data_IF_550035450791
#
_entry.id   IF_550035450791
#
_cell.length_a   1.000
_cell.length_b   1.000
_cell.length_c   1.000
_cell.angle_alpha   90.00
_cell.angle_beta   90.00
_cell.angle_gamma   90.00
#
_symmetry.space_group_name_H-M   'P 1'
#
loop_
_entity.id
_entity.type
_entity.pdbx_description
1 polymer ?
#
# COMPACT_ATOMS: atom_id res chain seq x y z
N UNK A 1 22.71 3.36 -7.42
CA UNK A 1 23.45 2.87 -6.52
C UNK A 1 24.77 3.76 -5.95
N UNK A 2 25.33 4.36 -6.93
CA UNK A 2 26.39 5.12 -6.71
C UNK A 2 26.57 6.39 -5.66
N UNK A 3 24.81 6.87 -5.86
CA UNK A 3 24.82 7.65 -5.06
C UNK A 3 24.60 7.69 -3.34
N UNK A 4 24.46 6.91 -3.16
CA UNK A 4 24.27 6.24 -1.63
C UNK A 4 25.71 5.87 -1.14
N UNK A 5 26.70 5.69 -1.86
CA UNK A 5 28.03 5.47 -1.46
C UNK A 5 29.11 6.78 -2.04
N UNK A 6 28.43 7.25 -2.37
CA UNK A 6 28.58 8.85 -2.46
C UNK A 6 28.32 9.79 -1.04
N UNK A 7 27.03 9.75 -0.80
CA UNK A 7 26.26 10.11 0.26
C UNK A 7 27.11 9.47 1.62
N UNK A 8 27.24 8.02 1.60
CA UNK A 8 28.03 7.59 2.48
C UNK A 8 29.74 8.33 2.63
N UNK A 9 30.10 8.47 1.68
CA UNK A 9 31.30 9.05 2.07
C UNK A 9 31.12 10.45 2.48
N UNK A 10 30.67 11.29 1.48
CA UNK A 10 30.22 12.67 2.14
C UNK A 10 29.47 12.62 3.74
N UNK A 11 28.94 11.80 3.94
CA UNK A 11 28.13 12.32 5.40
C UNK A 11 29.43 11.86 6.55
N UNK A 12 30.09 11.07 6.07
CA UNK A 12 31.13 10.38 7.04
C UNK A 12 32.30 11.54 7.03
N UNK A 13 32.50 12.48 5.72
CA UNK A 13 33.57 13.76 6.28
C UNK A 13 32.75 15.10 7.54
N UNK A 14 31.54 14.89 7.35
CA UNK A 14 30.49 15.68 8.04
C UNK A 14 29.93 15.01 10.00
N UNK A 15 31.15 13.64 9.86
CA UNK A 15 30.57 12.80 11.22
C UNK A 15 29.59 12.46 11.63
N UNK A 16 28.69 11.56 10.18
CA UNK A 16 27.67 11.10 10.35
C UNK A 16 27.74 9.66 9.55
N UNK A 17 27.96 9.05 10.19
CA UNK A 17 27.31 7.80 9.92
C UNK A 17 26.36 6.94 9.60
N UNK A 18 26.40 6.41 7.94
CA UNK A 18 25.00 5.23 7.68
C UNK A 18 25.11 4.20 7.57
N UNK A 19 24.39 3.36 8.22
CA UNK A 19 25.05 2.03 8.63
C UNK A 19 24.84 1.31 7.27
N UNK A 20 23.94 1.29 6.71
CA UNK A 20 23.73 -0.08 4.92
C UNK A 20 22.79 0.73 4.27
N UNK A 21 23.41 1.01 2.86
CA UNK A 21 23.42 1.23 1.60
C UNK A 21 22.82 -0.01 0.73
N UNK A 22 23.22 -1.11 1.32
CA UNK A 22 22.74 -1.87 0.12
C UNK A 22 21.65 -2.09 0.69
N UNK A 23 20.81 -2.25 1.82
CA UNK A 23 19.12 -2.21 2.09
C UNK A 23 18.10 -1.78 0.97
N UNK A 24 18.84 -0.46 1.02
CA UNK A 24 18.04 0.29 -0.36
C UNK A 24 17.94 -0.43 -2.03
N UNK A 25 18.57 -1.82 -2.36
CA UNK A 25 18.23 -2.54 -3.06
C UNK A 25 17.23 -3.48 -2.50
N UNK A 26 16.37 -4.00 -1.61
CA UNK A 26 15.16 -4.54 -1.02
C UNK A 26 14.29 -3.46 -0.84
N UNK A 27 14.71 -2.58 -1.20
CA UNK A 27 13.08 -1.21 -1.34
C UNK A 27 13.08 -0.90 -2.47
N UNK A 28 14.08 -1.56 -3.58
CA UNK A 28 13.81 -0.95 -5.14
C UNK A 28 12.86 -2.31 -5.22
N UNK A 29 13.23 -3.56 -5.39
CA UNK A 29 13.07 -5.07 -5.11
C UNK A 29 11.37 -4.75 -4.93
N UNK A 30 11.05 -4.37 -3.87
CA UNK A 30 9.96 -4.45 -3.29
C UNK A 30 8.72 -3.69 -4.05
N UNK A 31 9.37 -2.11 -4.27
CA UNK A 31 9.07 -1.44 -5.33
C UNK A 31 8.52 -1.76 -6.72
N UNK A 32 9.04 -2.48 -7.55
CA UNK A 32 9.09 -3.13 -9.13
C UNK A 32 8.05 -4.28 -8.15
N UNK A 33 8.10 -5.21 -7.88
CA UNK A 33 6.94 -5.82 -7.33
C UNK A 33 5.47 -5.58 -6.89
N UNK A 34 5.83 -4.10 -6.54
CA UNK A 34 4.71 -2.95 -6.04
C UNK A 34 3.85 -2.64 -7.21
N UNK A 35 4.58 -2.33 -8.44
CA UNK A 35 4.37 -1.73 -9.66
C UNK A 35 3.74 -3.17 -10.43
N UNK A 36 3.49 -4.24 -10.00
CA UNK A 36 3.36 -5.09 -10.98
C UNK A 36 3.61 -5.60 -12.05
N UNK A 37 5.08 -5.41 -12.14
CA UNK A 37 6.33 -5.67 -12.91
C UNK A 37 7.73 -5.83 -12.80
N UNK A 38 7.98 -6.71 -12.81
CA UNK A 38 9.53 -6.64 -12.15
C UNK A 38 10.26 -7.44 -13.13
N UNK A 39 11.34 -6.62 -13.94
CA UNK A 39 11.77 -7.12 -15.37
C UNK A 39 12.42 -8.53 -14.98
N UNK A 40 13.22 -9.12 -13.86
CA UNK A 40 14.16 -10.19 -14.16
C UNK A 40 13.12 -11.26 -13.85
N UNK A 41 11.91 -10.76 -13.45
CA UNK A 41 10.83 -12.21 -13.27
C UNK A 41 10.15 -12.51 -14.73
N UNK A 42 9.31 -11.05 -14.86
CA UNK A 42 8.50 -10.73 -15.80
C UNK A 42 8.23 -11.26 -17.35
N UNK A 43 9.89 -11.10 -17.62
CA UNK A 43 10.74 -10.93 -18.62
C UNK A 43 11.92 -12.21 -18.51
N UNK A 44 11.26 -13.36 -19.53
CA UNK A 44 12.33 -14.34 -19.59
C UNK A 44 12.29 -14.68 -21.23
N UNK A 45 13.09 -15.67 -21.48
CA UNK A 45 14.01 -15.75 -22.81
C UNK A 45 13.55 -17.42 -22.76
N UNK A 46 12.91 -17.69 -24.06
CA UNK A 46 12.53 -19.04 -24.48
C UNK A 46 13.25 -19.21 -26.12
N UNK A 47 13.86 -20.70 -25.77
CA UNK A 47 14.63 -21.41 -26.69
C UNK A 47 13.64 -22.14 -27.51
N UNK A 48 13.24 -21.48 -29.04
CA UNK A 48 12.47 -22.63 -29.68
C UNK A 48 13.39 -23.72 -30.37
N UNK A 49 12.43 -24.39 -31.33
CA UNK A 49 13.10 -25.67 -31.36
C UNK A 49 14.02 -25.41 -32.92
N UNK A 50 13.99 -24.58 -33.70
CA UNK A 50 14.55 -24.09 -34.34
C UNK A 50 15.93 -23.21 -34.12
N UNK A 51 16.18 -23.27 -32.75
CA UNK A 51 17.20 -22.31 -32.14
C UNK A 51 17.15 -21.14 -31.68
N UNK A 52 16.18 -20.22 -32.34
CA UNK A 52 15.70 -18.52 -32.14
C UNK A 52 15.36 -18.44 -30.68
N UNK A 53 15.90 -17.84 -30.36
CA UNK A 53 15.40 -17.40 -29.04
C UNK A 53 14.07 -16.08 -29.01
N UNK A 54 12.89 -16.10 -28.33
CA UNK A 54 11.93 -15.39 -28.74
C UNK A 54 11.73 -15.05 -26.78
N UNK A 55 11.73 -13.51 -26.62
CA UNK A 55 11.61 -13.10 -25.53
C UNK A 55 10.14 -12.76 -25.30
N UNK A 56 9.71 -13.97 -23.68
CA UNK A 56 8.10 -13.70 -23.38
C UNK A 56 7.96 -12.69 -22.02
N UNK A 57 6.54 -12.36 -22.33
CA UNK A 57 6.40 -12.01 -21.12
C UNK A 57 5.25 -12.74 -20.03
N UNK A 58 5.61 -12.88 -18.76
CA UNK A 58 4.98 -13.31 -17.68
C UNK A 58 3.50 -12.42 -17.35
N UNK A 59 2.30 -13.27 -17.84
CA UNK A 59 1.08 -12.09 -17.00
C UNK A 59 1.10 -12.32 -15.18
N UNK A 60 1.16 -11.01 -14.51
CA UNK A 60 0.70 -10.90 -13.40
C UNK A 60 -0.73 -10.95 -12.89
N UNK A 61 -0.98 -11.31 -11.61
CA UNK A 61 -2.10 -11.41 -11.30
C UNK A 61 -2.53 -10.18 -10.12
N UNK A 62 -0.75 -9.46 -9.64
CA UNK A 62 -1.06 -7.87 -9.19
C UNK A 62 -1.23 -8.08 -7.84
N UNK A 63 -1.13 -9.26 -6.78
CA UNK A 63 -1.50 -9.50 -5.48
C UNK A 63 -0.18 -8.55 -4.81
N UNK A 64 0.78 -8.11 -5.21
CA UNK A 64 1.63 -7.02 -3.94
C UNK A 64 1.03 -5.79 -4.05
N UNK A 65 0.20 -5.29 -5.36
CA UNK A 65 -0.76 -4.25 -5.06
C UNK A 65 -1.80 -4.05 -4.14
N UNK A 66 -2.53 -5.29 -4.76
CA UNK A 66 -3.89 -5.59 -4.15
C UNK A 66 -4.12 -5.77 -1.96
N UNK A 67 -2.13 -6.11 -2.17
CA UNK A 67 -2.00 -6.57 -0.83
C UNK A 67 -1.75 -5.50 0.39
N UNK A 68 -0.80 -4.33 -0.48
CA UNK A 68 -0.58 -3.03 0.51
C UNK A 68 -2.06 -2.23 0.64
N UNK A 69 -2.77 -2.22 -0.86
CA UNK A 69 -4.09 -2.01 -0.53
C UNK A 69 -5.28 -2.45 0.70
N UNK A 70 -5.42 -3.79 0.51
CA UNK A 70 -6.33 -4.21 1.68
C UNK A 70 -5.51 -4.08 2.66
N UNK A 71 -4.49 -3.93 2.88
CA UNK A 71 -3.60 -3.60 4.64
C UNK A 71 -3.82 -2.33 4.76
N UNK A 72 -3.96 -1.25 4.19
CA UNK A 72 -4.15 -0.14 4.17
C UNK A 72 -5.62 0.37 4.44
N UNK A 73 -6.55 -0.35 3.66
CA UNK A 73 -8.12 -0.24 4.14
C UNK A 73 -8.37 -1.23 5.44
N UNK A 74 -7.93 -1.63 6.18
CA UNK A 74 -7.97 -2.43 7.31
C UNK A 74 -7.39 -1.38 8.71
N UNK A 75 -6.52 -0.67 8.14
CA UNK A 75 -6.24 0.50 9.25
C UNK A 75 -6.72 1.64 9.34
N UNK A 76 -6.84 2.05 8.04
CA UNK A 76 -7.38 3.86 7.72
C UNK A 76 -8.18 3.52 6.92
N UNK A 77 -9.11 4.22 7.55
CA UNK A 77 -10.96 5.07 7.05
C UNK A 77 -11.03 6.12 7.40
N UNK A 78 -12.49 6.19 6.50
CA UNK A 78 -12.96 7.76 6.73
C UNK A 78 -13.29 8.10 7.89
N UNK A 79 -13.60 6.75 8.61
CA UNK A 79 -13.98 7.59 10.15
C UNK A 79 -13.05 7.20 11.31
N UNK A 80 -11.74 7.34 11.17
CA UNK A 80 -10.24 8.33 11.81
C UNK A 80 -11.20 9.21 12.40
N UNK A 81 -10.91 9.76 13.56
CA UNK A 81 -10.94 11.01 14.04
C UNK A 81 -9.66 11.13 15.03
N UNK A 82 -9.16 12.62 15.10
CA UNK A 82 -8.37 12.96 15.78
C UNK A 82 -8.74 14.45 16.52
N UNK A 83 -9.10 14.13 17.71
CA UNK A 83 -9.84 15.10 18.40
C UNK A 83 -8.37 15.86 19.65
N UNK A 84 -8.51 17.08 19.44
CA UNK A 84 -7.87 18.03 21.02
C UNK A 84 -8.94 17.97 21.97
N UNK A 85 -8.41 18.27 23.11
CA UNK A 85 -9.52 18.81 24.48
C UNK A 85 -10.09 19.62 23.96
N UNK A 86 -10.72 20.33 23.18
CA UNK A 86 -11.95 21.20 22.78
C UNK A 86 -12.15 21.00 21.42
N UNK A 87 -13.44 21.27 21.15
CA UNK A 87 -13.93 21.33 19.86
C UNK A 87 -13.65 22.30 18.64
N UNK A 88 -13.00 23.60 19.30
CA UNK A 88 -12.59 24.95 18.85
C UNK A 88 -10.96 24.42 18.55
N UNK A 89 -10.63 23.67 19.04
CA UNK A 89 -9.06 23.50 18.78
C UNK A 89 -8.84 22.42 17.61
N UNK A 90 -9.57 20.96 17.84
CA UNK A 90 -10.14 20.33 17.29
C UNK A 90 -10.23 20.86 15.58
N UNK A 91 -11.13 21.90 15.72
CA UNK A 91 -11.36 22.13 14.52
C UNK A 91 -10.70 23.43 13.68
N UNK A 92 -9.81 23.75 14.72
CA UNK A 92 -8.64 24.64 14.07
C UNK A 92 -7.10 23.86 13.52
N UNK A 93 -6.94 22.45 14.31
CA UNK A 93 -5.99 21.66 13.63
C UNK A 93 -7.08 21.03 12.07
N UNK A 94 -8.00 20.37 12.01
CA UNK A 94 -8.29 20.10 10.99
C UNK A 94 -8.55 20.80 9.64
N UNK A 95 -8.78 22.26 10.20
CA UNK A 95 -8.56 23.33 9.07
C UNK A 95 -6.87 23.50 8.53
N UNK A 96 -6.14 22.84 9.07
CA UNK A 96 -4.60 23.27 9.15
C UNK A 96 -4.20 21.58 8.26
N UNK A 97 -4.81 20.84 8.70
CA UNK A 97 -4.65 19.36 8.23
C UNK A 97 -5.24 19.00 6.66
N UNK A 98 -6.70 19.37 6.56
CA UNK A 98 -6.94 19.05 5.42
C UNK A 98 -7.30 20.71 4.35
N UNK A 99 -6.01 21.36 4.66
CA UNK A 99 -6.27 22.52 4.01
C UNK A 99 -5.55 22.10 2.64
N UNK A 100 -6.15 22.78 1.28
CA UNK A 100 -5.78 22.54 0.26
C UNK A 100 -4.55 22.24 -0.05
N UNK A 101 -3.18 22.54 0.61
CA UNK A 101 -1.86 22.38 0.39
C UNK A 101 -1.86 21.20 1.57
N UNK A 102 -2.04 20.52 2.39
CA UNK A 102 -1.41 19.56 3.09
C UNK A 102 -2.47 18.35 2.75
N UNK A 103 -3.68 18.72 2.49
CA UNK A 103 -4.58 17.45 1.97
C UNK A 103 -4.70 16.28 2.78
N UNK A 104 -4.71 16.20 3.93
CA UNK A 104 -4.00 14.58 4.99
C UNK A 104 -4.94 13.64 4.89
N UNK A 105 -6.16 14.03 4.84
CA UNK A 105 -7.23 13.18 4.94
C UNK A 105 -7.06 12.26 3.31
N UNK A 106 -6.50 12.93 2.55
CA UNK A 106 -6.18 11.77 0.99
C UNK A 106 -4.87 11.15 0.78
N UNK A 107 -4.08 11.83 1.48
CA UNK A 107 -2.63 11.85 1.89
C UNK A 107 -2.23 10.47 2.30
N UNK A 108 -2.99 10.27 3.38
CA UNK A 108 -2.71 9.38 4.79
C UNK A 108 -2.86 7.92 4.20
N UNK A 109 -4.08 7.69 3.56
CA UNK A 109 -3.77 6.30 3.04
C UNK A 109 -3.03 6.05 1.86
N UNK A 110 -2.66 6.93 0.86
CA UNK A 110 -1.40 6.91 0.21
C UNK A 110 0.04 6.52 1.45
N UNK A 111 0.28 7.28 1.77
CA UNK A 111 1.32 6.81 2.86
C UNK A 111 1.40 5.56 3.52
N UNK A 112 0.18 5.31 3.77
CA UNK A 112 0.30 3.69 4.45
C UNK A 112 0.15 3.09 3.39
N UNK A 113 -0.21 3.02 2.45
CA UNK A 113 0.01 2.02 1.46
C UNK A 113 1.02 2.01 0.65
N UNK A 114 2.13 3.17 0.51
CA UNK A 114 3.31 2.85 0.04
C UNK A 114 4.62 3.04 1.21
N UNK A 115 3.93 2.68 2.46
CA UNK A 115 4.96 2.28 3.49
C UNK A 115 5.00 0.75 3.11
N UNK A 116 3.47 0.32 3.34
CA UNK A 116 3.60 -1.02 3.20
C UNK A 116 4.04 -1.54 2.37
N UNK A 117 4.04 -1.13 1.24
CA UNK A 117 4.72 -1.55 -0.05
C UNK A 117 6.28 -1.34 -0.17
N UNK A 118 7.09 -0.47 0.54
CA UNK A 118 8.28 -0.42 0.40
C UNK A 118 9.21 -0.65 2.10
N UNK A 119 8.27 -0.41 3.04
CA UNK A 119 8.44 -0.40 4.57
C UNK A 119 8.86 0.36 5.15
N UNK A 120 8.84 1.76 4.72
CA UNK A 120 8.62 2.98 5.21
C UNK A 120 8.70 4.41 4.25
N UNK A 121 7.64 5.33 5.27
CA UNK A 121 7.27 6.31 4.47
C UNK A 121 7.55 7.75 5.63
N UNK A 122 7.76 8.80 5.48
CA UNK A 122 8.13 9.81 6.09
C UNK A 122 7.74 10.97 6.13
N UNK A 123 7.00 11.87 7.22
CA UNK A 123 6.50 13.56 7.07
C UNK A 123 7.50 14.26 7.28
N UNK A 124 7.51 15.39 7.14
CA UNK A 124 8.19 16.38 8.12
C UNK A 124 7.08 17.84 8.04
N UNK A 125 7.09 18.61 8.95
CA UNK A 125 6.36 19.87 9.08
C UNK A 125 7.11 21.00 8.89
N UNK A 126 6.44 21.96 8.46
CA UNK A 126 7.66 23.30 8.71
C UNK A 126 6.81 24.39 8.59
N UNK A 127 6.87 25.59 8.23
CA UNK A 127 5.51 26.84 8.25
C UNK A 127 6.56 27.67 6.25
N UNK A 128 5.46 27.52 6.01
CA UNK A 128 5.94 28.19 4.62
C UNK A 128 6.14 29.81 4.59
N UNK A 129 6.81 30.24 3.82
CA UNK A 129 6.81 32.12 3.45
C UNK A 129 5.80 32.95 4.13
N UNK A 130 4.78 32.32 3.55
CA UNK A 130 3.57 32.85 4.29
C UNK A 130 2.87 32.44 5.38
N UNK A 131 3.68 31.36 6.79
CA UNK A 131 3.72 31.73 7.63
C UNK A 131 2.69 30.45 8.01
N UNK A 132 2.30 29.91 6.90
CA UNK A 132 1.02 28.56 7.15
C UNK A 132 1.41 27.19 7.25
N UNK A 133 0.92 26.34 8.21
CA UNK A 133 1.70 25.12 8.02
C UNK A 133 1.49 23.96 7.15
N UNK A 134 3.08 23.30 7.08
CA UNK A 134 2.61 22.47 5.68
C UNK A 134 3.20 21.11 6.09
N UNK A 135 2.74 20.29 5.73
CA UNK A 135 3.24 18.82 5.86
C UNK A 135 3.58 18.49 4.25
N UNK A 136 4.99 18.24 4.36
CA UNK A 136 5.60 17.37 3.22
C UNK A 136 5.65 15.95 3.33
N UNK A 137 5.16 15.50 2.17
CA UNK A 137 4.91 13.82 1.95
C UNK A 137 6.10 13.02 1.81
N UNK A 138 7.27 12.24 2.15
CA UNK A 138 7.96 11.43 1.41
C UNK A 138 7.28 10.10 1.15
N UNK A 139 6.73 10.20 0.32
CA UNK A 139 6.68 8.84 -0.02
C UNK A 139 7.58 7.81 -0.61
N UNK A 140 8.55 7.99 -1.06
CA UNK A 140 9.89 7.19 -1.61
C UNK A 140 10.69 6.94 -0.44
N UNK A 141 10.64 5.36 0.01
CA UNK A 141 11.59 4.57 0.85
C UNK A 141 13.00 5.43 0.47
N UNK A 142 13.11 5.50 -1.29
CA UNK A 142 14.56 5.63 -1.03
C UNK A 142 15.04 6.68 -0.84
N UNK A 143 14.44 7.83 -0.53
CA UNK A 143 14.87 9.20 -0.46
C UNK A 143 15.18 9.31 0.99
N UNK A 144 14.66 8.49 1.83
CA UNK A 144 14.81 8.50 3.70
C UNK A 144 15.76 7.75 3.72
N UNK A 145 17.20 8.42 4.37
CA UNK A 145 18.12 7.97 5.33
C UNK A 145 18.24 8.27 6.27
N UNK A 146 17.95 7.45 7.79
CA UNK A 146 18.35 7.92 8.72
C UNK A 146 19.72 7.60 9.07
N UNK A 147 20.06 8.38 10.20
CA UNK A 147 21.77 8.05 10.38
C UNK A 147 21.86 8.49 12.25
N UNK A 148 20.85 8.55 12.97
CA UNK A 148 20.86 8.83 14.19
C UNK A 148 19.80 8.48 14.46
N UNK A 149 19.48 7.58 15.75
CA UNK A 149 18.72 6.72 16.02
C UNK A 149 18.68 6.27 17.83
N UNK A 150 17.98 6.18 18.75
CA UNK A 150 18.29 5.17 20.16
C UNK A 150 16.52 4.03 20.35
N UNK A 151 17.14 3.19 20.32
CA UNK A 151 15.87 2.47 20.50
C UNK A 151 14.95 2.10 19.25
N UNK A 152 15.27 2.17 18.20
CA UNK A 152 14.75 2.51 16.72
C UNK A 152 13.84 3.47 17.11
N UNK A 153 13.73 4.54 17.76
CA UNK A 153 13.45 6.34 17.74
C UNK A 153 14.71 6.49 16.76
N UNK A 154 13.79 7.36 15.55
CA UNK A 154 15.45 8.02 14.73
C UNK A 154 15.01 9.63 14.93
N UNK A 155 16.02 9.77 15.56
CA UNK A 155 16.58 10.94 16.30
C UNK A 155 17.63 12.22 15.16
N UNK A 156 17.55 11.59 14.13
CA UNK A 156 18.46 12.12 12.74
C UNK A 156 18.00 11.39 11.67
N UNK A 157 17.65 11.80 10.97
CA UNK A 157 17.56 11.65 9.13
C UNK A 157 18.29 12.66 8.10
N UNK A 158 18.12 12.28 6.90
CA UNK A 158 18.17 13.18 5.63
C UNK A 158 17.64 12.85 4.53
N UNK A 159 16.75 13.23 4.18
CA UNK A 159 15.58 13.19 2.90
C UNK A 159 16.44 13.86 1.39
N UNK A 160 16.49 12.94 0.63
CA UNK A 160 16.61 13.41 -0.46
C UNK A 160 16.00 13.47 -1.49
N UNK A 161 16.42 14.80 -1.91
CA UNK A 161 14.91 15.30 -3.67
C UNK A 161 16.31 15.52 -4.52
N UNK A 162 16.10 14.91 -6.01
CA UNK A 162 16.79 15.07 -7.09
C UNK A 162 15.47 15.39 -8.15
N UNK A 163 16.52 16.30 -8.93
CA UNK A 163 15.99 16.80 -9.94
C UNK A 163 16.77 17.03 -10.87
N UNK A 164 16.56 17.62 -12.28
CA UNK A 164 17.31 18.11 -13.22
C UNK A 164 17.27 19.06 -14.16
N UNK A 165 18.20 20.43 -14.58
CA UNK A 165 18.22 21.36 -15.22
C UNK A 165 18.72 21.21 -16.25
N UNK A 166 18.81 22.11 -17.56
CA UNK A 166 19.73 21.74 -18.55
C UNK A 166 20.53 22.96 -18.59
N UNK A 167 21.32 23.24 -18.53
CA UNK A 167 23.16 24.18 -18.67
C UNK A 167 23.74 23.88 -19.91
N UNK A 168 23.42 24.76 -20.64
CA UNK A 168 24.34 24.87 -21.69
C UNK A 168 24.16 23.67 -22.74
N UNK A 169 22.90 22.98 -22.89
CA UNK A 169 22.31 21.96 -23.74
C UNK A 169 23.17 20.85 -22.91
N UNK A 170 23.51 20.95 -21.90
CA UNK A 170 23.67 19.55 -21.02
C UNK A 170 22.75 19.30 -19.64
N UNK A 171 22.03 18.46 -19.27
CA UNK A 171 21.68 17.59 -18.70
C UNK A 171 22.09 17.97 -17.11
N UNK A 172 22.07 18.26 -16.09
CA UNK A 172 22.63 18.49 -14.52
C UNK A 172 22.28 18.16 -13.65
N UNK A 173 22.59 16.92 -12.92
CA UNK A 173 21.47 16.79 -11.60
C UNK A 173 21.65 17.29 -10.52
N UNK A 174 21.02 17.52 -9.66
CA UNK A 174 21.11 18.44 -8.64
C UNK A 174 20.59 17.53 -7.27
N UNK A 175 20.87 17.04 -6.78
CA UNK A 175 20.74 16.64 -5.16
C UNK A 175 20.37 17.74 -4.12
N UNK A 176 19.55 18.18 -3.49
CA UNK A 176 18.94 18.63 -2.33
C UNK A 176 19.05 17.74 -1.47
N UNK A 177 19.85 17.91 0.10
CA UNK A 177 19.92 17.27 1.21
C UNK A 177 19.40 17.90 2.53
N UNK A 178 17.87 17.84 2.62
CA UNK A 178 17.26 17.99 4.13
C UNK A 178 17.72 17.19 4.72
N UNK A 179 19.05 17.91 6.05
CA UNK A 179 19.23 17.25 7.04
C UNK A 179 18.26 17.50 8.52
N UNK A 180 17.42 16.50 8.84
CA UNK A 180 16.59 16.67 10.18
C UNK A 180 17.27 15.98 11.13
N UNK A 181 17.57 16.42 12.29
CA UNK A 181 17.92 15.96 13.69
C UNK A 181 17.72 16.60 14.93
N UNK A 182 16.60 15.94 16.14
CA UNK A 182 16.58 16.45 16.94
C UNK A 182 17.45 15.68 18.11
N UNK A 183 17.77 16.77 18.89
CA UNK A 183 18.68 16.62 20.15
C UNK A 183 18.00 17.47 21.26
N UNK A 184 18.52 17.42 22.76
CA UNK A 184 18.22 18.31 23.92
C UNK A 184 17.27 18.81 23.71
N UNK A 185 15.59 18.48 23.20
CA UNK A 185 14.69 19.30 22.93
C UNK A 185 14.57 20.37 21.97
N UNK A 186 15.51 20.14 21.18
CA UNK A 186 15.65 21.49 19.88
C UNK A 186 15.94 20.65 18.27
N UNK A 187 15.02 20.96 17.83
CA UNK A 187 15.06 20.45 16.26
C UNK A 187 15.52 21.27 15.34
N UNK A 188 16.24 20.80 14.80
CA UNK A 188 17.34 21.29 13.60
C UNK A 188 17.45 20.89 11.88
N UNK A 189 16.77 21.59 11.19
CA UNK A 189 16.68 21.43 9.72
C UNK A 189 17.73 22.36 8.92
N UNK A 190 18.12 21.63 7.98
CA UNK A 190 19.69 22.18 7.45
C UNK A 190 19.48 21.66 6.09
N UNK A 191 19.54 21.95 5.19
CA UNK A 191 19.35 22.24 3.89
C UNK A 191 21.60 22.06 3.22
N UNK A 192 21.33 21.11 2.33
CA UNK A 192 22.36 21.12 1.23
C UNK A 192 22.29 20.86 0.18
N UNK A 193 23.04 21.35 -0.81
CA UNK A 193 22.36 21.03 -2.86
C UNK A 193 24.13 21.02 -2.86
N UNK A 194 23.80 20.12 -3.77
CA UNK A 194 24.34 18.88 -4.51
C UNK A 194 24.38 19.09 -6.52
N UNK A 195 25.50 19.18 -6.82
CA UNK A 195 25.36 19.31 -8.52
C UNK A 195 26.61 18.60 -9.01
N UNK A 196 25.60 17.25 -10.02
CA UNK A 196 26.54 15.79 -10.84
C UNK A 196 26.12 16.25 -11.68
N UNK A 197 27.25 15.88 -12.48
CA UNK A 197 27.11 15.29 -14.50
C UNK A 197 26.36 14.13 -14.65
N UNK A 198 26.88 13.40 -13.66
CA UNK A 198 26.19 11.78 -13.28
C UNK A 198 24.54 11.62 -12.83
N UNK A 199 23.47 11.19 -13.31
CA UNK A 199 22.48 10.99 -12.65
C UNK A 199 22.51 9.90 -11.72
N UNK A 200 23.41 8.96 -11.49
CA UNK A 200 23.72 8.11 -10.40
C UNK A 200 24.72 8.37 -8.87
N UNK A 201 25.41 9.93 -9.45
CA UNK A 201 26.40 10.52 -8.53
C UNK A 201 25.31 11.62 -8.24
N UNK A 202 26.39 11.75 -6.15
CA UNK A 202 25.93 13.02 -5.55
C UNK A 202 26.47 14.44 -6.11
N UNK A 203 28.11 13.90 -6.79
CA UNK A 203 28.55 15.21 -7.37
C UNK A 203 29.30 16.02 -6.12
N UNK A 204 29.42 17.64 -6.52
CA UNK A 204 30.28 18.86 -5.79
C UNK A 204 28.83 18.99 -4.92
N UNK A 205 29.34 19.71 -3.30
CA UNK A 205 28.38 20.50 -2.43
C UNK A 205 28.72 22.14 -3.58
N UNK A 206 27.36 22.74 -3.40
CA UNK A 206 27.47 23.98 -3.97
C UNK A 206 26.92 25.17 -2.89
N UNK A 207 26.85 26.27 -2.96
CA UNK A 207 25.99 27.07 -1.84
C UNK A 207 24.58 26.72 -2.10
N UNK A 208 23.75 26.89 -0.71
CA UNK A 208 22.64 26.58 -1.23
C UNK A 208 21.66 27.71 -1.58
N UNK A 209 22.56 28.90 -0.95
CA UNK A 209 21.72 30.04 -1.54
C UNK A 209 22.00 30.26 -3.20
N UNK A 210 22.80 30.04 -4.29
CA UNK A 210 22.85 29.89 -5.21
C UNK A 210 21.41 29.63 -6.02
N UNK A 211 20.39 28.29 -5.42
CA UNK A 211 18.89 28.39 -6.04
C UNK A 211 18.37 28.78 -5.67
N UNK A 212 18.08 28.95 -4.06
CA UNK A 212 17.43 29.39 -3.21
C UNK A 212 17.64 30.35 -2.31
N UNK A 213 17.90 31.90 -2.61
CA UNK A 213 18.30 32.88 -2.22
C UNK A 213 17.11 33.44 -0.82
N UNK A 214 15.97 32.96 -0.83
CA UNK A 214 14.84 32.99 0.00
C UNK A 214 14.85 32.18 1.10
N UNK A 215 15.61 31.01 0.90
CA UNK A 215 15.39 30.11 1.87
C UNK A 215 16.42 30.25 2.38
N UNK A 216 16.62 29.83 4.86
CA UNK A 216 17.25 29.78 5.19
C UNK A 216 18.13 28.15 5.30
N UNK A 217 18.98 28.44 5.03
CA UNK A 217 19.97 27.16 4.85
C UNK A 217 19.63 26.35 6.16
N UNK A 218 19.44 26.74 7.55
CA UNK A 218 19.59 26.21 8.80
C UNK A 218 18.29 26.86 9.55
N UNK A 219 17.50 25.79 9.82
CA UNK A 219 16.38 26.72 10.50
C UNK A 219 16.30 25.68 12.13
N UNK A 220 16.36 26.52 12.71
CA UNK A 220 16.20 25.98 14.06
C UNK A 220 14.93 26.31 15.13
N UNK A 221 14.43 25.44 15.62
CA UNK A 221 13.07 25.21 16.54
C UNK A 221 13.10 24.74 18.03
N UNK A 222 13.33 25.48 18.79
CA UNK A 222 13.86 25.90 20.34
C UNK A 222 12.62 25.06 21.14
N UNK A 223 12.98 24.41 22.05
CA UNK A 223 12.08 23.72 23.06
C UNK A 223 10.86 22.97 22.30
N UNK A 224 11.04 22.39 21.67
CA UNK A 224 9.88 21.01 21.18
C UNK A 224 9.89 20.10 21.72
N UNK A 225 8.59 19.66 21.60
CA UNK A 225 8.55 18.03 22.97
C UNK A 225 8.84 16.62 21.50
N UNK A 226 8.20 17.09 20.55
CA UNK A 226 8.64 16.18 19.40
C UNK A 226 9.72 16.60 18.47
N UNK A 227 10.02 16.28 17.29
CA UNK A 227 10.44 16.44 16.31
C UNK A 227 9.92 17.00 15.30
N UNK A 228 9.80 17.85 14.23
CA UNK A 228 9.23 17.88 13.16
C UNK A 228 9.70 16.57 12.16
N UNK A 229 9.60 16.11 12.23
CA UNK A 229 9.85 14.84 11.07
C UNK A 229 9.40 13.60 11.81
N UNK A 230 8.42 12.72 11.39
CA UNK A 230 8.06 11.00 11.64
C UNK A 230 7.90 10.48 10.71
N UNK A 231 8.18 9.16 10.91
CA UNK A 231 8.08 7.97 10.10
C UNK A 231 6.83 6.78 10.37
N UNK A 232 6.54 6.78 9.79
CA UNK A 232 5.51 5.18 9.71
C UNK A 232 6.40 4.44 8.59
N UNK A 233 5.98 3.06 10.19
CA UNK A 233 7.08 1.43 9.19
C UNK A 233 5.86 0.64 9.77
N UNK A 234 5.58 -0.03 9.24
CA UNK A 234 4.47 -1.72 9.03
C UNK A 234 5.12 -2.06 11.01
N UNK A 235 4.14 -2.26 11.51
CA UNK A 235 4.71 -3.20 13.04
C UNK A 235 4.99 -4.63 12.64
N UNK A 236 6.13 -4.65 11.57
CA UNK A 236 6.62 -5.87 10.91
C UNK A 236 8.30 -6.22 11.22
N UNK A 237 9.06 -7.15 11.99
CA UNK A 237 10.24 -7.25 12.48
C UNK A 237 11.12 -7.53 11.06
N UNK A 238 12.32 -6.57 11.25
CA UNK A 238 12.95 -6.45 9.74
C UNK A 238 13.96 -7.62 9.86
N UNK A 239 13.79 -8.74 9.38
CA UNK A 239 14.74 -10.17 9.50
C UNK A 239 15.61 -9.44 8.09
N UNK A 240 15.62 -8.92 7.76
CA UNK A 240 16.84 -8.37 6.60
C UNK A 240 17.59 -7.92 6.98
N UNK A 241 17.38 -6.78 7.50
CA UNK A 241 18.66 -6.36 8.61
C UNK A 241 17.78 -5.64 9.77
N UNK A 242 18.39 -6.16 10.77
CA UNK A 242 17.36 -5.99 12.25
C UNK A 242 18.30 -4.73 12.98
N UNK A 243 19.28 -4.06 12.10
CA UNK A 243 20.42 -3.16 12.71
C UNK A 243 19.92 -1.57 12.29
N UNK A 244 19.19 -1.94 11.33
CA UNK A 244 18.77 -0.44 10.87
C UNK A 244 17.60 -0.17 11.09
N UNK A 245 16.95 1.27 11.37
CA UNK A 245 15.68 1.56 11.98
C UNK A 245 14.40 1.64 10.86
N UNK A 246 14.84 1.00 9.56
CA UNK A 246 14.11 1.36 8.60
C UNK A 246 12.79 -0.18 8.31
N UNK A 247 11.46 0.12 8.64
CA UNK A 247 10.74 -0.55 8.46
C UNK A 247 10.87 -2.03 7.17
N UNK A 248 10.22 -3.02 7.35
CA UNK A 248 10.14 -3.89 6.30
C UNK A 248 8.68 -3.70 5.47
N UNK A 249 8.90 -3.72 4.23
CA UNK A 249 7.41 -3.86 3.56
C UNK A 249 6.97 -5.18 3.94
N UNK A 250 5.48 -5.19 3.62
CA UNK A 250 4.57 -6.67 4.07
C UNK A 250 4.74 -7.17 2.52
N UNK A 251 5.43 -7.09 1.54
CA UNK A 251 5.93 -7.85 0.43
C UNK A 251 7.12 -8.33 0.74
N UNK A 252 7.79 -8.26 1.80
CA UNK A 252 9.33 -8.39 1.82
C UNK A 252 9.48 -10.17 1.76
N UNK A 253 8.64 -10.99 2.14
CA UNK A 253 8.82 -12.75 2.95
C UNK A 253 7.86 -12.93 1.96
N UNK A 254 7.06 -12.20 1.06
CA UNK A 254 6.27 -13.20 0.36
C UNK A 254 6.48 -12.90 -1.19
N UNK A 255 7.75 -12.16 -1.56
CA UNK A 255 8.42 -12.73 -3.09
C UNK A 255 7.96 -13.92 -3.84
N UNK A 256 8.58 -14.86 -3.30
CA UNK A 256 8.43 -16.13 -3.88
C UNK A 256 7.15 -16.62 -3.91
N UNK A 257 5.75 -16.63 -3.10
CA UNK A 257 4.86 -16.67 -3.51
C UNK A 257 4.07 -15.60 -4.52
N UNK A 258 4.57 -14.38 -4.56
CA UNK A 258 3.92 -13.80 -5.74
C UNK A 258 4.59 -14.58 -6.96
N UNK A 259 5.79 -15.07 -7.31
CA UNK A 259 6.07 -15.30 -8.16
C UNK A 259 5.30 -16.62 -8.43
N UNK A 260 4.99 -17.64 -7.55
CA UNK A 260 3.96 -18.71 -7.85
C UNK A 260 3.24 -18.65 -8.50
N UNK A 261 2.34 -17.65 -7.36
CA UNK A 261 0.98 -17.02 -7.99
C UNK A 261 1.06 -16.58 -9.57
N UNK A 262 1.68 -15.48 -9.77
CA UNK A 262 2.26 -15.14 -11.23
C UNK A 262 2.63 -16.58 -12.42
N UNK A 263 3.26 -17.16 -12.45
CA UNK A 263 3.63 -18.80 -13.00
C UNK A 263 2.31 -19.02 -13.28
N UNK A 264 1.02 -19.61 -11.89
CA UNK A 264 0.22 -20.47 -12.35
C UNK A 264 -1.15 -20.02 -13.12
N UNK A 265 -0.51 -17.97 -12.70
CA UNK A 265 -1.81 -17.71 -13.54
C UNK A 265 -1.43 -17.13 -15.11
N UNK A 266 0.08 -16.92 -15.50
CA UNK A 266 -0.06 -16.94 -16.60
C UNK A 266 0.41 -18.59 -17.58
N UNK A 267 0.26 -19.42 -16.55
CA UNK A 267 -0.51 -20.70 -16.82
C UNK A 267 -1.32 -21.20 -17.38
N UNK A 268 -2.45 -20.79 -16.18
CA UNK A 268 -3.95 -20.99 -16.87
C UNK A 268 -4.38 -20.29 -17.77
N UNK A 269 -3.68 -18.58 -18.34
CA UNK A 269 -4.06 -18.23 -19.80
C UNK A 269 -3.50 -18.76 -20.51
N UNK A 270 -2.39 -19.31 -20.44
CA UNK A 270 -1.60 -20.11 -21.08
C UNK A 270 -2.59 -21.66 -22.19
N UNK A 271 -3.16 -22.34 -21.00
CA UNK A 271 -4.01 -23.64 -21.20
C UNK A 271 -5.52 -23.00 -21.94
N UNK A 272 -5.88 -21.45 -22.06
CA UNK A 272 -6.74 -21.30 -23.50
C UNK A 272 -6.19 -21.36 -24.55
N UNK A 273 -4.93 -20.48 -25.06
CA UNK A 273 -4.41 -19.73 -25.72
C UNK A 273 -4.43 -21.47 -26.44
N UNK A 274 -3.33 -22.05 -25.99
CA UNK A 274 -2.71 -23.68 -26.57
C UNK A 274 -4.00 -24.72 -26.40
N UNK A 275 -4.76 -24.73 -25.48
CA UNK A 275 -6.08 -25.43 -25.73
C UNK A 275 -6.85 -24.89 -27.19
N UNK A 276 -7.02 -24.40 -27.29
CA UNK A 276 -7.59 -23.58 -28.73
C UNK A 276 -8.16 -25.52 -29.63
N UNK A 277 -9.34 -25.76 -30.02
CA UNK A 277 -9.54 -26.60 -30.99
C UNK A 277 -8.67 -26.72 -32.22
N UNK A 278 -8.18 -27.49 -32.67
CA UNK A 278 -7.40 -27.81 -34.30
C UNK A 278 -7.91 -28.77 -34.75
N UNK A 279 -8.27 -28.42 -35.93
CA UNK A 279 -8.30 -29.34 -37.23
C UNK A 279 -6.92 -29.57 -37.95
N UNK A 280 -6.54 -30.51 -37.94
CA UNK A 280 -5.50 -30.96 -38.83
C UNK A 280 -6.23 -31.55 -39.96
N UNK A 281 -5.75 -30.58 -41.26
CA UNK A 281 -5.74 -31.51 -42.43
C UNK A 281 -4.69 -31.49 -43.42
N UNK A 282 -4.75 -33.33 -44.26
CA UNK A 282 -3.70 -33.57 -44.98
C UNK A 282 -3.79 -32.72 -46.21
N UNK A 283 -2.30 -31.85 -46.35
CA UNK A 283 -2.15 -31.10 -47.60
C UNK A 283 -2.74 -31.48 -48.57
N UNK A 284 -2.91 -33.24 -48.62
CA UNK A 284 -3.68 -33.51 -50.06
C UNK A 284 -4.88 -33.45 -50.22
N UNK A 285 -5.76 -33.27 -49.16
CA UNK A 285 -7.26 -32.63 -49.24
C UNK A 285 -7.19 -31.51 -49.35
N UNK A 286 -6.20 -30.26 -49.59
CA UNK A 286 -6.65 -29.08 -49.33
C UNK A 286 -6.53 -28.58 -51.04
N UNK A 287 -7.23 -27.87 -51.97
CA UNK A 287 -7.60 -27.50 -53.27
C UNK A 287 -6.89 -26.24 -53.24
N UNK A 288 -5.34 -26.53 -54.02
CA UNK A 288 -4.55 -25.13 -54.37
C UNK A 288 -5.10 -24.33 -55.38
N UNK A 289 -5.13 -23.18 -55.21
CA UNK A 289 -5.36 -22.09 -55.93
C UNK A 289 -4.05 -21.59 -56.78
N UNK A 290 -3.70 -21.31 -58.16
CA UNK A 290 -2.48 -20.51 -58.82
C UNK A 290 -2.43 -19.32 -58.41
N UNK A 291 -1.16 -18.54 -57.47
CA UNK A 291 -0.86 -17.45 -56.89
C UNK A 291 0.48 -16.78 -58.02
N UNK A 292 0.10 -15.52 -58.47
CA UNK A 292 1.60 -15.46 -59.46
C UNK A 292 2.42 -14.91 -58.44
N UNK A 293 3.49 -14.96 -57.68
CA UNK A 293 4.46 -13.99 -57.18
C UNK A 293 4.85 -12.60 -57.60
N UNK A 294 5.44 -11.99 -57.01
CA UNK A 294 6.31 -10.98 -57.22
C UNK A 294 7.38 -11.02 -57.83
N UNK A 295 7.71 -12.15 -57.98
CA UNK A 295 8.64 -12.46 -59.43
C UNK A 295 7.72 -12.78 -60.91
N UNK A 296 6.83 -13.15 -60.70
CA UNK A 296 5.78 -13.95 -62.06
C UNK A 296 5.66 -14.94 -62.18
N UNK A 297 6.21 -15.67 -60.99
CA UNK A 297 6.11 -17.12 -61.25
C UNK A 297 4.94 -17.43 -60.17
N UNK A 298 4.34 -18.37 -60.59
CA UNK A 298 3.31 -19.20 -60.17
C UNK A 298 3.44 -20.51 -59.52
N UNK A 299 3.08 -19.79 -57.98
CA UNK A 299 3.48 -20.92 -56.97
C UNK A 299 1.72 -21.37 -56.83
N UNK A 300 1.27 -22.66 -56.34
CA UNK A 300 0.18 -23.11 -55.81
C UNK A 300 0.32 -22.42 -54.45
N UNK A 301 -0.89 -22.22 -53.45
CA UNK A 301 -0.84 -21.48 -52.67
C UNK A 301 -2.15 -22.26 -52.13
N UNK A 302 -1.87 -23.60 -50.97
CA UNK A 302 -2.74 -23.84 -50.32
C UNK A 302 -3.72 -23.22 -49.58
N UNK A 303 -4.87 -23.50 -49.51
CA UNK A 303 -5.83 -22.26 -48.96
C UNK A 303 -6.42 -22.94 -47.50
N UNK A 304 -5.73 -21.83 -46.53
CA UNK A 304 -6.44 -21.80 -45.43
C UNK A 304 -6.36 -20.16 -45.02
N UNK A 305 -7.47 -19.40 -45.05
CA UNK A 305 -7.31 -18.45 -44.46
C UNK A 305 -6.19 -18.59 -43.08
N UNK A 306 -5.16 -16.83 -43.70
CA UNK A 306 -4.33 -17.00 -42.94
C UNK A 306 -4.35 -16.51 -41.71
N UNK A 307 -5.59 -16.26 -41.41
CA UNK A 307 -5.86 -15.45 -40.07
C UNK A 307 -6.90 -16.45 -39.73
N UNK A 308 -7.12 -17.94 -39.65
CA UNK A 308 -7.44 -19.05 -38.94
C UNK A 308 -6.61 -19.69 -38.12
N UNK A 309 -6.21 -19.97 -36.91
CA UNK A 309 -5.68 -20.60 -36.52
C UNK A 309 -6.19 -21.94 -36.16
N UNK A 310 -7.20 -22.52 -36.19
CA UNK A 310 -8.11 -23.44 -35.81
C UNK A 310 -7.16 -24.28 -36.91
N UNK A 311 -6.77 -24.49 -37.92
CA UNK A 311 -6.79 -25.30 -39.03
C UNK A 311 -5.07 -25.85 -39.13
N UNK A 312 -4.76 -26.23 -39.49
CA UNK A 312 -3.33 -27.03 -39.64
C UNK A 312 -2.76 -27.77 -40.44
N UNK A 313 -2.08 -27.61 -41.83
CA UNK A 313 -1.96 -28.77 -42.53
C UNK A 313 -0.89 -29.15 -42.47
N UNK A 314 -0.69 -30.66 -42.51
CA UNK A 314 0.51 -31.59 -42.19
C UNK A 314 0.29 -32.75 -43.71
N UNK A 315 1.27 -32.69 -43.40
CA UNK A 315 1.59 -34.36 -44.47
C UNK A 315 1.45 -35.42 -43.88
N UNK A 316 1.04 -36.58 -44.53
CA UNK A 316 1.13 -38.36 -44.46
C UNK A 316 -0.28 -39.05 -43.40
N UNK A 317 -1.49 -38.31 -43.54
CA UNK A 317 -2.41 -38.58 -43.02
C UNK A 317 -3.32 -39.32 -44.17
N UNK A 318 -2.57 -40.22 -44.73
CA UNK A 318 -4.03 -40.91 -45.75
C UNK A 318 -5.15 -41.62 -45.97
N UNK A 319 -4.75 -42.11 -44.33
CA UNK A 319 -6.16 -42.90 -43.78
C UNK A 319 -7.20 -41.97 -43.22
N UNK A 320 -7.33 -40.67 -42.94
CA UNK A 320 -7.71 -39.60 -42.43
C UNK A 320 -7.39 -38.53 -42.26
N UNK A 321 -8.05 -38.16 -44.03
CA UNK A 321 -7.33 -36.60 -44.39
C UNK A 321 -8.03 -35.17 -43.22
N UNK A 322 -9.06 -35.06 -42.90
CA UNK A 322 -9.12 -34.87 -41.53
C UNK A 322 -9.40 -35.12 -40.16
N UNK A 323 -8.66 -34.79 -39.06
CA UNK A 323 -8.86 -34.95 -37.93
C UNK A 323 -9.13 -33.56 -36.83
N UNK A 324 -9.80 -33.69 -36.27
CA UNK A 324 -10.18 -32.75 -35.01
C UNK A 324 -9.56 -33.39 -33.81
N UNK A 325 -9.02 -32.03 -33.21
CA UNK A 325 -7.86 -32.01 -31.77
C UNK A 325 -8.68 -30.63 -30.93
N UNK A 326 -9.40 -31.76 -30.12
CA UNK A 326 -9.76 -31.21 -28.70
C UNK A 326 -9.17 -31.17 -27.44
N UNK A 327 -9.21 -30.51 -27.18
CA UNK A 327 -7.99 -30.64 -25.01
C UNK A 327 -9.19 -29.92 -24.31
N UNK A 328 -9.10 -30.87 -23.91
CA UNK A 328 -9.63 -31.31 -22.36
C UNK A 328 -9.50 -29.52 -21.31
N UNK A 329 -9.78 -28.53 -21.41
CA UNK A 329 -9.00 -27.23 -20.29
C UNK A 329 -9.31 -27.93 -19.12
N UNK A 330 -7.88 -27.58 -18.47
CA UNK A 330 -7.85 -28.39 -16.83
C UNK A 330 -8.09 -26.07 -15.68
N UNK A 331 -9.09 -26.25 -16.18
CA UNK A 331 -9.64 -24.91 -15.77
C UNK A 331 -9.76 -24.64 -14.18
N UNK A 332 -10.63 -26.62 -13.80
CA UNK A 332 -10.64 -26.91 -12.36
C UNK A 332 -9.23 -26.82 -11.45
N UNK A 333 -8.03 -27.76 -12.22
CA UNK A 333 -6.84 -27.66 -11.53
C UNK A 333 -6.19 -26.23 -11.05
N UNK A 334 -6.29 -25.80 -12.10
CA UNK A 334 -5.68 -24.26 -12.20
C UNK A 334 -5.97 -23.67 -10.90
N UNK A 335 -7.56 -23.19 -10.95
CA UNK A 335 -8.12 -22.71 -10.34
C UNK A 335 -7.97 -23.14 -8.47
N UNK A 336 -7.88 -24.24 -8.26
CA UNK A 336 -7.51 -24.98 -7.28
C UNK A 336 -5.81 -24.63 -6.47
N UNK A 337 -5.07 -24.77 -7.58
CA UNK A 337 -3.45 -23.99 -7.53
C UNK A 337 -3.41 -22.97 -7.27
N UNK A 338 -4.13 -22.23 -8.15
CA UNK A 338 -3.82 -20.33 -7.42
C UNK A 338 -4.42 -20.21 -6.23
N UNK A 339 -5.60 -20.85 -5.57
CA UNK A 339 -6.46 -20.94 -5.04
C UNK A 339 -5.41 -21.04 -3.34
N UNK A 340 -4.57 -22.55 -3.80
CA UNK A 340 -3.62 -22.86 -2.81
C UNK A 340 -2.79 -21.65 -2.22
N UNK A 341 -1.78 -21.26 -3.74
CA UNK A 341 -1.25 -19.97 -2.95
C UNK A 341 -1.74 -18.59 -2.35
N UNK A 342 -3.10 -18.25 -2.58
CA UNK A 342 -3.64 -16.99 -2.00
C UNK A 342 -4.20 -17.19 -0.91
N UNK A 343 -4.39 -18.73 -0.73
CA UNK A 343 -4.35 -18.92 0.96
C UNK A 343 -3.32 -18.92 1.90
N UNK A 344 -2.11 -19.04 1.25
CA UNK A 344 -0.67 -19.49 2.04
C UNK A 344 -0.58 -18.05 1.73
N UNK A 345 -0.51 -17.16 1.19
CA UNK A 345 -0.25 -15.51 1.37
C UNK A 345 -1.44 -14.62 1.92
N UNK A 346 -2.46 -15.30 1.96
CA UNK A 346 -3.79 -14.89 3.00
C UNK A 346 -3.15 -14.98 4.88
N UNK A 347 -2.82 -16.23 5.00
CA UNK A 347 -2.26 -16.75 5.93
C UNK A 347 -0.71 -15.70 6.75
N UNK A 348 0.48 -15.91 5.22
CA UNK A 348 1.39 -14.97 5.97
C UNK A 348 1.31 -13.45 5.99
N UNK A 349 0.03 -13.07 5.40
CA UNK A 349 0.36 -11.76 5.50
C UNK A 349 -0.87 -11.15 7.10
N UNK A 350 -1.05 -12.17 7.62
CA UNK A 350 -2.47 -12.22 8.90
C UNK A 350 -3.55 -11.56 8.45
N UNK A 351 -3.64 -12.43 7.21
CA UNK A 351 -5.51 -11.94 6.79
C UNK A 351 -6.54 -13.00 7.00
N UNK A 352 -5.87 -14.40 7.47
CA UNK A 352 -7.06 -15.51 7.72
C UNK A 352 -6.50 -15.86 6.50
N UNK A 353 -6.44 -17.22 6.02
CA UNK A 353 -6.26 -18.20 5.06
C UNK A 353 -7.26 -18.05 3.92
N UNK A 354 -8.48 -17.87 4.01
CA UNK A 354 -9.58 -17.65 2.85
C UNK A 354 -9.62 -16.07 2.71
N UNK A 355 -9.07 -15.45 3.74
CA UNK A 355 -9.39 -13.97 2.25
C UNK A 355 -9.28 -13.53 0.92
N UNK A 356 -8.03 -14.27 0.53
CA UNK A 356 -7.94 -14.49 -0.66
C UNK A 356 -8.10 -15.40 -1.62
N UNK A 357 -9.46 -15.58 -2.18
CA UNK A 357 -9.91 -16.68 -2.82
C UNK A 357 -10.39 -16.38 -3.79
N UNK A 358 -10.39 -17.34 -4.88
CA UNK A 358 -10.92 -16.80 -6.15
C UNK A 358 -12.30 -17.93 -6.51
N UNK A 359 -13.09 -18.47 -5.49
CA UNK A 359 -13.42 -19.57 -5.17
C UNK A 359 -15.18 -18.75 -4.53
N UNK A 360 -16.12 -18.56 -5.36
CA UNK A 360 -17.27 -17.40 -4.96
C UNK A 360 -17.83 -17.97 -3.45
N UNK A 361 -18.25 -17.00 -2.64
CA UNK A 361 -18.08 -17.40 -1.52
C UNK A 361 -19.26 -18.84 -1.12
N UNK A 362 -17.90 -20.02 -0.55
CA UNK A 362 -18.69 -20.46 0.57
C UNK A 362 -18.82 -20.46 1.44
N UNK A 363 -20.27 -21.04 1.67
CA UNK A 363 -20.68 -20.62 2.97
C UNK A 363 -20.53 -21.32 4.58
N UNK A 364 -19.21 -19.67 4.32
CA UNK A 364 -18.19 -20.08 5.73
C UNK A 364 -19.59 -20.50 7.12
N UNK A 365 -18.51 -21.07 8.09
CA UNK A 365 -19.08 -21.29 9.24
C UNK A 365 -19.42 -19.72 9.84
N UNK A 366 -19.41 -19.38 10.59
CA UNK A 366 -20.00 -18.51 12.06
C UNK A 366 -18.58 -18.62 12.41
N UNK A 367 -18.12 -19.80 12.83
CA UNK A 367 -16.61 -20.15 13.67
C UNK A 367 -15.25 -19.71 12.80
N UNK A 368 -15.66 -20.19 11.29
CA UNK A 368 -14.63 -19.94 10.23
C UNK A 368 -14.00 -18.17 10.46
N UNK A 369 -15.46 -17.65 10.29
CA UNK A 369 -15.23 -15.89 9.75
C UNK A 369 -14.79 -15.49 11.06
N UNK A 370 -15.39 -15.90 12.15
CA UNK A 370 -14.11 -15.74 13.51
C UNK A 370 -13.29 -15.39 13.51
N UNK A 371 -12.75 -16.13 13.08
CA UNK A 371 -11.44 -16.78 13.34
C UNK A 371 -10.42 -16.09 12.24
N UNK A 372 -10.76 -15.72 11.25
CA UNK A 372 -10.52 -15.08 9.95
C UNK A 372 -10.82 -13.50 10.63
N UNK A 373 -11.60 -13.30 10.71
CA UNK A 373 -11.52 -12.05 11.69
C UNK A 373 -10.46 -11.61 12.37
N UNK A 374 -9.99 -12.48 13.49
CA UNK A 374 -9.34 -12.39 14.57
C UNK A 374 -8.10 -12.27 14.28
N UNK A 375 -7.56 -13.10 13.55
CA UNK A 375 -5.95 -13.09 12.65
C UNK A 375 -6.40 -11.30 11.71
N UNK A 376 -7.54 -11.10 11.07
CA UNK A 376 -7.03 -9.22 11.10
C UNK A 376 -7.46 -8.40 11.65
N UNK A 377 -7.63 -8.68 12.79
CA UNK A 377 -7.78 -7.94 14.28
C UNK A 377 -6.66 -7.78 14.48
N UNK A 378 -5.83 -8.63 14.63
CA UNK A 378 -4.62 -8.70 15.16
C UNK A 378 -3.84 -7.77 14.59
N UNK A 379 -3.27 -8.42 13.18
CA UNK A 379 -2.52 -7.45 12.11
C UNK A 379 -3.37 -5.89 12.52
N UNK A 380 -4.48 -5.67 11.89
CA UNK A 380 -5.18 -4.20 12.83
C UNK A 380 -4.36 -3.83 13.85
N UNK A 381 -4.41 -4.17 14.69
CA UNK A 381 -4.07 -3.64 16.20
C UNK A 381 -3.00 -3.29 16.66
N UNK A 382 -1.95 -4.41 15.45
CA UNK A 382 -0.09 -4.34 15.56
C UNK A 382 -0.14 -2.96 14.97
N UNK A 383 -0.11 -2.88 13.61
CA UNK A 383 -0.20 -1.76 13.48
C UNK A 383 -0.86 -0.23 13.39
N UNK A 384 -2.15 -0.65 14.47
CA UNK A 384 -2.50 0.98 14.50
C UNK A 384 -1.85 1.32 15.87
N UNK A 385 -1.06 0.94 16.83
CA UNK A 385 0.03 0.96 17.87
C UNK A 385 0.77 2.43 17.16
N UNK A 386 1.48 1.77 15.62
CA UNK A 386 2.32 2.70 15.96
C UNK A 386 1.99 3.96 14.98
N UNK A 387 0.63 3.72 13.96
CA UNK A 387 0.15 4.28 13.59
C UNK A 387 -0.20 5.72 14.45
N UNK A 388 -1.03 5.20 15.88
CA UNK A 388 -1.29 6.07 16.27
C UNK A 388 -0.06 6.70 17.26
N UNK A 389 0.58 6.53 17.29
CA UNK A 389 2.26 7.04 18.07
C UNK A 389 2.73 8.29 16.63
N UNK A 390 2.94 7.37 15.63
CA UNK A 390 3.12 8.75 14.76
C UNK A 390 2.17 9.63 14.41
N UNK A 391 0.87 9.49 14.99
CA UNK A 391 -0.31 10.42 14.40
C UNK A 391 -0.21 11.58 15.73
N UNK A 392 0.30 10.71 17.13
CA UNK A 392 0.14 12.17 18.24
C UNK A 392 1.51 12.95 17.87
N UNK A 393 2.71 12.43 17.70
CA UNK A 393 3.91 12.97 17.23
C UNK A 393 3.61 14.64 16.21
N UNK A 394 3.23 14.04 14.64
CA UNK A 394 2.62 14.90 14.13
C UNK A 394 1.87 15.75 14.08
N UNK A 395 0.91 15.76 14.86
CA UNK A 395 0.14 16.33 15.69
C UNK A 395 0.46 17.08 16.54
N UNK A 396 1.34 16.73 17.45
CA UNK A 396 1.80 17.45 18.14
C UNK A 396 2.54 18.76 17.54
N UNK A 397 3.72 18.14 16.68
CA UNK A 397 4.81 19.78 15.69
C UNK A 397 3.71 20.15 15.11
N UNK A 398 2.50 19.59 14.66
CA UNK A 398 1.42 20.51 13.34
C UNK A 398 1.00 21.62 14.81
N UNK A 399 0.50 21.08 15.92
CA UNK A 399 -0.05 22.18 16.95
C UNK A 399 1.18 23.14 17.65
N UNK A 400 2.40 22.74 17.53
CA UNK A 400 3.27 23.95 18.15
C UNK A 400 3.59 24.80 16.88
N UNK A 401 3.70 24.54 15.42
CA UNK A 401 3.77 25.16 14.24
C UNK A 401 2.71 26.39 14.27
N UNK A 402 1.13 25.57 14.34
CA UNK A 402 0.23 26.28 14.37
C UNK A 402 -0.29 26.91 15.42
N UNK A 403 0.78 26.90 16.51
CA UNK A 403 0.23 27.69 17.90
C UNK A 403 -1.14 27.14 18.68
N UNK A 404 -1.35 26.27 18.76
CA UNK A 404 -2.72 25.27 19.30
C UNK A 404 -2.15 24.79 20.15
N UNK A 405 -2.55 25.57 21.26
CA UNK A 405 -1.86 25.07 22.72
C UNK A 405 -3.17 23.76 23.05
N UNK A 406 -2.51 22.35 23.79
CA UNK A 406 -3.49 21.17 24.02
C UNK A 406 -2.94 20.36 25.16
N UNK A 407 -3.45 19.69 25.85
CA UNK A 407 -3.45 18.87 26.97
C UNK A 407 -3.37 17.35 26.37
N UNK A 408 -4.72 17.01 25.39
CA UNK A 408 -4.48 15.45 24.76
C UNK A 408 -4.87 15.63 23.59
N UNK A 409 -4.38 14.79 23.06
CA UNK A 409 -4.78 14.23 21.58
C UNK A 409 -5.32 12.76 22.07
N UNK A 410 -6.64 13.02 21.22
CA UNK A 410 -7.61 11.30 21.14
C UNK A 410 -6.85 10.45 19.84
N UNK A 411 -6.99 9.62 19.64
CA UNK A 411 -7.15 9.12 17.80
C UNK A 411 -8.31 7.90 18.08
N UNK A 412 -9.31 8.02 17.54
CA UNK A 412 -10.05 7.28 17.28
C UNK A 412 -9.90 6.36 15.65
N UNK A 413 -9.97 5.07 15.81
CA UNK A 413 -9.80 4.07 14.71
C UNK A 413 -10.98 3.39 14.49
N UNK A 414 -11.40 3.24 13.54
CA UNK A 414 -13.16 2.35 13.02
C UNK A 414 -12.48 0.76 13.08
N UNK A 415 -13.77 0.20 13.99
CA UNK A 415 -13.94 -0.98 14.53
C UNK A 415 -14.73 -1.86 13.90
N UNK A 416 -15.73 -0.72 13.12
CA UNK A 416 -16.72 -1.30 12.63
C UNK A 416 -16.95 -3.04 12.06
N UNK A 417 -15.80 -3.24 11.10
CA UNK A 417 -15.64 -4.21 10.36
C UNK A 417 -15.73 -5.15 11.68
N UNK A 418 -15.16 -5.24 12.46
CA UNK A 418 -14.94 -6.92 13.90
C UNK A 418 -15.75 -6.69 14.70
N UNK A 419 -17.03 -5.26 14.58
CA UNK A 419 -17.76 -5.29 15.50
C UNK A 419 -19.37 -6.25 14.68
N UNK A 420 -19.62 -7.38 15.56
CA UNK A 420 -21.32 -8.10 14.89
C UNK A 420 -21.96 -7.21 15.71
N UNK A 421 -22.59 -6.49 15.13
CA UNK A 421 -23.34 -5.49 15.64
C UNK A 421 -24.35 -6.19 16.02
N UNK A 422 -25.24 -7.41 15.29
CA UNK A 422 -26.09 -8.08 16.05
C UNK A 422 -26.10 -8.77 17.28
N UNK A 423 -24.95 -8.88 17.34
CA UNK A 423 -24.62 -9.94 18.85
C UNK A 423 -24.16 -8.44 19.76
N UNK A 424 -23.94 -7.82 19.27
CA UNK A 424 -23.92 -6.37 20.60
C UNK A 424 -25.46 -5.77 20.70
N UNK A 425 -26.25 -5.51 19.73
CA UNK A 425 -27.30 -5.30 19.63
C UNK A 425 -27.91 -6.28 20.92
N UNK A 426 -28.03 -7.68 20.69
CA UNK A 426 -28.31 -8.57 21.47
C UNK A 426 -28.11 -9.00 22.74
N UNK A 427 -26.67 -8.77 23.28
CA UNK A 427 -26.02 -8.26 24.63
C UNK A 427 -26.68 -7.17 24.98
N UNK A 428 -26.99 -5.71 24.22
CA UNK A 428 -27.60 -4.76 25.09
C UNK A 428 -28.94 -4.92 25.17
N UNK A 429 -29.68 -5.58 24.32
CA UNK A 429 -31.06 -6.36 24.66
C UNK A 429 -31.10 -6.79 25.86
N UNK A 430 -30.45 -8.03 26.09
CA UNK A 430 -29.92 -8.90 27.62
C UNK A 430 -29.68 -7.96 28.35
N UNK A 431 -28.56 -6.91 28.55
CA UNK A 431 -28.26 -6.23 29.66
C UNK A 431 -29.49 -4.91 30.16
N UNK A 432 -30.39 -4.66 28.96
CA UNK A 432 -31.24 -4.09 29.72
C UNK A 432 -32.37 -4.97 30.12
N UNK A 433 -33.19 -5.75 29.65
CA UNK A 433 -33.81 -6.85 29.63
C UNK A 433 -33.28 -7.25 31.19
N UNK A 434 -32.15 -7.38 31.55
CA UNK A 434 -31.76 -8.18 33.05
C UNK A 434 -31.12 -6.46 34.15
N UNK A 435 -31.67 -5.55 33.27
CA UNK A 435 -31.51 -4.69 34.27
C UNK A 435 -30.31 -3.83 34.78
N UNK A 436 -28.94 -4.37 34.04
CA UNK A 436 -28.13 -3.73 34.20
C UNK A 436 -27.59 -2.47 33.58
N UNK A 437 -28.02 -2.33 32.57
CA UNK A 437 -28.21 -0.95 31.84
C UNK A 437 -29.76 -0.35 31.42
N UNK A 438 -28.97 0.99 31.71
CA UNK A 438 -31.06 1.73 31.28
C UNK A 438 -31.09 2.06 29.95
N UNK A 439 -32.18 2.08 29.72
CA UNK A 439 -33.00 1.91 28.44
C UNK A 439 -31.96 3.45 27.78
N UNK A 440 -31.92 4.27 28.46
CA UNK A 440 -31.02 5.67 27.95
C UNK A 440 -29.85 4.65 27.49
N UNK A 441 -29.17 4.59 28.45
CA UNK A 441 -27.60 4.04 27.81
C UNK A 441 -27.82 3.21 26.40
N UNK A 442 -28.98 2.07 26.33
CA UNK A 442 -29.29 1.55 24.95
C UNK A 442 -28.76 1.94 23.77
N UNK A 443 -30.18 3.13 24.29
CA UNK A 443 -30.03 4.02 22.80
C UNK A 443 -29.03 4.91 22.31
N UNK A 444 -28.02 5.21 23.63
CA UNK A 444 -26.82 6.05 23.58
C UNK A 444 -25.83 5.24 22.48
N UNK A 445 -26.02 3.78 23.43
CA UNK A 445 -24.93 2.59 22.72
C UNK A 445 -25.19 1.79 20.76
N UNK A 446 -26.70 1.67 21.02
CA UNK A 446 -27.42 1.37 19.98
C UNK A 446 -27.20 1.91 18.47
N UNK A 447 -27.73 3.35 18.68
CA UNK A 447 -28.32 4.56 17.81
C UNK A 447 -27.42 5.01 17.65
N UNK A 448 -25.88 5.77 19.12
CA UNK A 448 -25.35 6.75 18.26
C UNK A 448 -25.64 7.89 19.18
N UNK A 449 -26.95 8.05 19.84
CA UNK A 449 -27.55 9.26 20.34
C UNK A 449 -26.97 9.56 21.64
N UNK A 450 -26.88 10.97 21.60
CA UNK A 450 -26.65 11.92 22.81
C UNK A 450 -27.44 11.35 23.91
N UNK A 451 -27.14 11.86 25.40
CA UNK A 451 -27.76 11.27 26.41
C UNK A 451 -29.58 12.35 26.33
N UNK A 452 -28.93 13.73 25.59
CA UNK A 452 -30.94 14.11 25.70
C UNK A 452 -31.68 13.73 24.65
N UNK A 453 -30.77 13.34 23.46
CA UNK A 453 -31.79 12.93 22.88
C UNK A 453 -32.41 11.36 22.78
N UNK A 454 -31.55 10.68 23.81
CA UNK A 454 -32.13 9.55 24.08
C UNK A 454 -32.87 9.55 25.11
N UNK A 455 -33.03 10.28 26.21
CA UNK A 455 -34.24 10.89 27.27
C UNK A 455 -35.13 11.03 26.76
N UNK A 456 -35.22 12.13 25.74
CA UNK A 456 -36.15 12.56 25.11
C UNK A 456 -37.26 11.81 24.49
N UNK A 457 -36.37 10.98 23.54
CA UNK A 457 -36.59 9.55 22.36
C UNK A 457 -37.88 8.40 23.36
N UNK A 458 -37.12 8.03 25.01
CA UNK A 458 -37.90 7.42 25.46
C UNK A 458 -38.72 7.44 26.41
N UNK A 459 -38.96 9.55 26.53
CA UNK A 459 -39.95 10.19 27.36
C UNK A 459 -41.66 10.43 26.35
N UNK A 460 -41.75 9.95 24.85
CA UNK A 460 -42.00 10.50 24.03
C UNK A 460 -42.48 8.71 23.79
N UNK A 461 -41.85 7.52 23.51
CA UNK A 461 -41.95 6.58 23.80
C UNK A 461 -43.41 6.24 24.83
N UNK A 462 -42.95 6.25 25.99
CA UNK A 462 -43.37 6.02 27.24
C UNK A 462 -44.85 6.85 27.37
N UNK A 463 -45.09 8.11 27.00
CA UNK A 463 -46.23 8.98 26.88
C UNK A 463 -47.24 8.18 25.47
N UNK A 464 -46.75 7.53 24.71
CA UNK A 464 -47.21 7.07 23.62
C UNK A 464 -47.64 5.64 24.07
N UNK A 465 -47.36 4.87 24.62
CA UNK A 465 -47.27 3.61 25.40
C UNK A 465 -47.16 3.43 27.10
N UNK A 466 -48.35 3.93 27.09
CA UNK A 466 -48.61 3.91 29.21
C UNK A 466 -48.68 3.09 29.79
N UNK A 467 -47.68 2.73 30.24
CA UNK A 467 -48.19 1.52 31.29
C UNK A 467 -49.00 0.88 32.20
N UNK A 468 -49.86 -0.25 32.10
CA UNK A 468 -50.78 -0.48 32.41
C UNK A 468 -51.05 -0.25 34.24
N UNK A 469 -49.68 0.06 34.34
CA UNK A 469 -49.63 0.90 36.10
C UNK A 469 -50.42 2.33 35.93
N UNK A 470 -50.17 3.07 35.17
CA UNK A 470 -50.44 4.65 34.35
C UNK A 470 -51.86 4.66 34.12
N UNK A 471 -52.43 3.59 33.59
CA UNK A 471 -54.35 3.19 32.86
C UNK A 471 -54.93 2.52 33.94
N UNK A 472 -54.44 2.31 34.97
CA UNK A 472 -55.27 2.03 36.31
C UNK A 472 -55.39 2.73 37.51
N UNK A 473 -55.04 3.66 37.49
CA UNK A 473 -55.32 5.16 38.07
C UNK A 473 -55.01 4.26 39.53
N UNK A 474 -53.75 4.44 40.07
CA UNK A 474 -53.86 4.51 41.75
C UNK A 474 -54.44 5.71 42.80
N UNK A 475 -55.74 5.78 42.50
CA UNK A 475 -56.53 6.02 43.48
C UNK A 475 -56.59 5.21 45.00
N UNK A 476 -55.64 5.40 45.66
CA UNK A 476 -55.24 5.19 47.22
C UNK A 476 -54.43 5.81 47.78
#
# INVERSE_FOLDING_TARGET
MSIYKDLKKELKTKGIEIINTEYYNNIRNWKEWYSGYCPDFHTYNVKLADGTTVNKERLTMNMPKKVCEDRTKLVWSEKVKINLDTEEKTKKLWEILDSKQNNFSVMMPIMLELAYAQGTTAFTEFTDSQGRVRIEYITNAMNIVPYSYDNYNITGMCVLDQFTEEEKNKTVYYTHITFHEYKNGNYYKTNSLYKSKNPDGLGKEIPFADMYPDVEETVIYENVSVPHFQLYRPNIANNFNPDIPMGLSVLANNIDRFKAIDIKYDSYSNEFIQGKKRILVDKTALKGSPTINDDGNITTVLYFDKNDDTYVAINGMQDQPVKEIDFNLRVQEHAEAINGELSWLSANIGFGESYYSLEGSRVKTATEVMSEDSEAFRTKNADEIILKDMIYDLVSAICFLGGIDFNTIEIETDYSRFRDETAEQQRYEREVNSGLISKVEYRMKVYGEDEETAKKAIQEINKNNPSIKDLLGTNG
#
